data_IF_435306890151
#
_entry.id   IF_435306890151
#
_cell.length_a   1.000
_cell.length_b   1.000
_cell.length_c   1.000
_cell.angle_alpha   90.00
_cell.angle_beta   90.00
_cell.angle_gamma   90.00
#
_symmetry.space_group_name_H-M   'P 1'
#
loop_
_entity.id
_entity.type
_entity.pdbx_description
1 polymer ?
#
# COMPACT_ATOMS: atom_id res chain seq x y z
N UNK A 1 -20.67 11.22 -5.61
CA UNK A 1 -21.82 10.90 -5.95
C UNK A 1 -21.31 9.58 -6.84
N UNK A 2 -21.41 8.32 -6.46
CA UNK A 2 -21.13 7.00 -7.00
C UNK A 2 -21.28 5.45 -6.46
N UNK A 3 -21.15 5.82 -5.25
CA UNK A 3 -21.20 4.71 -3.82
C UNK A 3 -22.39 5.18 -3.31
N UNK A 4 -23.27 4.14 -2.78
CA UNK A 4 -24.06 4.28 -1.48
C UNK A 4 -23.38 4.29 -0.18
N UNK A 5 -24.34 5.18 0.78
CA UNK A 5 -23.53 5.31 2.00
C UNK A 5 -23.70 3.68 2.77
N UNK A 6 -23.06 4.17 3.27
CA UNK A 6 -22.45 2.65 4.26
C UNK A 6 -23.78 2.33 5.33
N UNK A 7 -24.44 1.11 5.36
CA UNK A 7 -25.29 0.72 6.35
C UNK A 7 -24.97 0.78 7.83
N UNK A 8 -23.60 0.62 8.30
CA UNK A 8 -22.76 0.23 9.17
C UNK A 8 -21.10 0.48 9.22
N UNK A 9 -20.79 1.76 10.01
CA UNK A 9 -20.12 2.13 10.00
C UNK A 9 -18.82 1.19 11.38
N UNK A 10 -18.19 0.81 10.69
CA UNK A 10 -16.82 -0.26 11.61
C UNK A 10 -15.57 0.16 12.46
N UNK A 11 -15.33 1.22 11.82
CA UNK A 11 -14.51 2.02 12.91
C UNK A 11 -14.80 3.44 12.68
N UNK A 12 -14.68 4.54 13.60
CA UNK A 12 -15.44 6.14 13.64
C UNK A 12 -14.19 6.64 12.67
N UNK A 13 -14.14 7.26 11.97
CA UNK A 13 -13.27 8.02 10.99
C UNK A 13 -11.98 9.30 11.71
N UNK A 14 -13.12 9.68 12.78
CA UNK A 14 -12.23 10.73 13.77
C UNK A 14 -11.90 10.25 14.44
N UNK A 15 -12.15 8.92 14.79
CA UNK A 15 -10.55 8.25 16.05
C UNK A 15 -9.83 8.25 15.02
N UNK A 16 -9.14 8.44 13.74
CA UNK A 16 -7.87 8.00 13.15
C UNK A 16 -7.05 9.38 13.02
N UNK A 17 -6.45 9.42 13.99
CA UNK A 17 -5.13 10.29 13.98
C UNK A 17 -3.80 10.38 12.87
N UNK A 18 -4.00 11.45 12.01
CA UNK A 18 -2.91 11.29 10.85
C UNK A 18 -1.71 11.93 11.57
N UNK A 19 -1.13 12.27 12.60
CA UNK A 19 -0.27 12.78 13.10
C UNK A 19 -0.02 11.90 14.12
N UNK A 20 1.60 12.11 14.06
CA UNK A 20 2.21 11.27 15.66
C UNK A 20 1.98 11.82 16.80
N UNK A 21 1.28 11.00 17.54
CA UNK A 21 1.15 11.53 18.39
C UNK A 21 2.50 11.69 20.30
N UNK A 22 2.96 10.68 19.59
CA UNK A 22 4.47 11.02 20.67
C UNK A 22 5.61 10.95 19.68
N UNK A 23 6.52 11.69 19.79
CA UNK A 23 7.55 12.46 19.26
C UNK A 23 9.07 11.53 19.64
N UNK A 24 9.48 10.95 18.70
CA UNK A 24 10.22 9.95 19.33
C UNK A 24 11.53 9.69 18.15
N UNK A 25 12.83 9.11 18.37
CA UNK A 25 13.87 8.75 17.11
C UNK A 25 13.02 7.65 16.48
N UNK A 26 14.11 6.97 15.62
CA UNK A 26 13.26 5.69 14.95
C UNK A 26 13.90 4.61 16.32
N UNK A 27 12.68 3.46 16.39
CA UNK A 27 12.95 2.16 17.23
C UNK A 27 14.14 1.27 16.33
N UNK A 28 13.88 -0.04 17.18
CA UNK A 28 14.79 -1.08 16.90
C UNK A 28 14.86 -1.35 15.41
N UNK A 29 15.84 -1.92 15.15
CA UNK A 29 16.20 -3.01 13.71
C UNK A 29 15.68 -4.14 13.76
N UNK A 30 15.52 -4.64 12.67
CA UNK A 30 14.55 -5.83 12.73
C UNK A 30 15.73 -7.45 12.52
N UNK A 31 16.13 -8.24 13.07
CA UNK A 31 17.31 -9.39 12.60
C UNK A 31 16.55 -9.75 11.60
N UNK A 32 17.85 -10.26 10.50
CA UNK A 32 17.24 -10.97 9.45
C UNK A 32 17.56 -12.71 10.03
N UNK A 33 16.60 -13.44 9.77
CA UNK A 33 16.65 -14.64 10.32
C UNK A 33 16.13 -15.49 8.94
N UNK A 34 17.07 -15.45 8.38
CA UNK A 34 16.95 -16.23 6.46
C UNK A 34 16.39 -15.95 5.75
N UNK A 35 16.92 -14.72 4.81
CA UNK A 35 16.09 -14.16 3.25
C UNK A 35 15.20 -13.33 3.62
N UNK A 36 14.78 -12.80 5.08
CA UNK A 36 13.36 -12.27 5.40
C UNK A 36 13.93 -10.38 5.35
N UNK A 37 14.99 -10.35 4.58
CA UNK A 37 14.34 -8.64 4.56
C UNK A 37 13.79 -8.14 3.48
N UNK A 38 12.70 -8.71 2.79
CA UNK A 38 11.59 -8.49 2.06
C UNK A 38 10.64 -8.35 3.17
N UNK A 39 10.34 -9.28 4.26
CA UNK A 39 9.04 -8.55 5.28
C UNK A 39 9.46 -7.50 6.42
N UNK A 40 11.43 -7.34 6.57
CA UNK A 40 11.59 -6.79 7.60
C UNK A 40 11.33 -5.21 6.99
N UNK A 41 11.82 -5.21 5.95
CA UNK A 41 11.38 -4.04 4.64
C UNK A 41 9.79 -3.21 4.74
N UNK A 42 9.15 -4.00 5.12
CA UNK A 42 7.65 -3.54 4.45
C UNK A 42 7.44 -3.68 6.31
N UNK A 43 7.55 -4.43 6.89
CA UNK A 43 7.14 -4.35 8.68
C UNK A 43 7.53 -2.85 8.80
N UNK A 44 8.69 -2.34 8.86
CA UNK A 44 9.04 -1.21 9.03
C UNK A 44 8.36 0.11 8.31
N UNK A 45 8.51 -0.30 7.18
CA UNK A 45 7.03 1.05 6.24
C UNK A 45 5.85 1.22 7.11
N UNK A 46 5.01 0.00 7.64
CA UNK A 46 3.74 -0.37 8.37
C UNK A 46 4.13 0.09 9.37
N UNK A 47 5.13 0.09 10.36
CA UNK A 47 5.44 1.07 11.71
C UNK A 47 5.53 2.08 11.86
N UNK A 48 6.47 2.77 10.55
CA UNK A 48 5.96 3.96 10.68
C UNK A 48 5.19 4.82 9.57
N UNK A 49 4.19 4.38 9.83
CA UNK A 49 2.57 4.92 8.98
C UNK A 49 1.97 5.25 9.71
N UNK A 50 1.98 6.65 10.09
CA UNK A 50 1.25 7.09 11.47
C UNK A 50 -0.13 7.00 11.50
N UNK A 51 -0.80 7.18 11.33
CA UNK A 51 -2.13 6.64 11.88
C UNK A 51 -2.35 4.96 12.24
N UNK A 52 -1.47 4.32 11.33
CA UNK A 52 -1.90 2.36 11.92
C UNK A 52 -0.95 2.73 13.39
N UNK A 53 0.72 3.21 13.29
CA UNK A 53 1.13 3.20 13.78
C UNK A 53 0.01 3.73 15.62
N UNK A 54 -0.33 4.79 15.59
CA UNK A 54 -0.81 5.73 16.65
C UNK A 54 -2.19 4.39 17.05
N UNK A 55 -2.86 3.80 16.23
CA UNK A 55 -3.53 2.93 17.08
C UNK A 55 -3.43 1.40 17.74
N UNK A 56 -2.22 1.34 17.21
CA UNK A 56 -1.48 -0.20 17.26
C UNK A 56 -0.80 0.03 18.97
N UNK A 57 -0.13 1.32 18.71
CA UNK A 57 0.16 1.76 20.11
C UNK A 57 -0.38 2.24 21.22
N UNK A 58 -2.17 2.05 21.29
CA UNK A 58 -3.31 2.21 21.90
C UNK A 58 -3.52 1.31 22.64
N UNK A 59 -3.22 -0.06 22.05
CA UNK A 59 -3.98 -1.23 22.25
C UNK A 59 -5.10 -1.45 22.24
N UNK A 60 -6.16 -0.29 21.48
CA UNK A 60 -7.50 -1.02 21.19
C UNK A 60 -8.05 -2.00 20.31
N UNK A 61 -7.30 -2.65 19.99
CA UNK A 61 -7.31 -3.46 18.85
C UNK A 61 -7.37 -4.78 19.73
N UNK A 62 -6.19 -5.53 20.42
CA UNK A 62 -5.96 -6.61 21.15
C UNK A 62 -7.45 -6.65 22.35
N UNK A 63 -7.49 -5.72 23.07
CA UNK A 63 -8.38 -5.09 24.33
C UNK A 63 -9.74 -5.83 23.89
N UNK A 64 -10.01 -5.77 22.50
CA UNK A 64 -11.76 -5.84 21.69
C UNK A 64 -11.61 -7.23 21.22
N UNK A 65 -10.39 -7.68 20.76
CA UNK A 65 -10.39 -8.94 19.53
C UNK A 65 -10.68 -9.97 20.59
N UNK A 66 -11.65 -10.94 19.73
CA UNK A 66 -11.85 -12.14 20.29
C UNK A 66 -11.34 -13.53 18.79
N UNK A 67 -10.49 -13.10 18.02
CA UNK A 67 -10.02 -14.08 17.47
C UNK A 67 -9.19 -14.61 18.17
N UNK A 68 -9.39 -16.12 18.15
CA UNK A 68 -8.60 -17.45 19.06
C UNK A 68 -7.47 -17.69 18.12
N UNK A 69 -7.43 -17.80 17.17
CA UNK A 69 -6.21 -18.54 16.55
C UNK A 69 -5.69 -17.64 15.77
N UNK A 70 -5.67 -16.88 14.34
CA UNK A 70 -4.70 -15.97 13.66
C UNK A 70 -5.37 -14.81 13.76
N UNK A 71 -5.24 -13.84 14.07
CA UNK A 71 -5.47 -11.88 14.11
C UNK A 71 -4.04 -11.11 13.51
N UNK A 72 -4.15 -10.56 12.62
CA UNK A 72 -2.84 -10.01 11.74
C UNK A 72 -2.92 -8.59 12.17
N UNK A 73 -3.78 -8.27 13.02
CA UNK A 73 -3.83 -6.34 13.61
C UNK A 73 -3.48 -6.68 15.16
N UNK A 74 -3.40 -7.98 15.55
CA UNK A 74 -2.70 -8.11 17.17
C UNK A 74 -1.32 -8.49 17.05
N UNK A 75 -1.03 -9.65 15.71
CA UNK A 75 0.35 -9.63 15.40
C UNK A 75 1.46 -8.14 15.37
N UNK A 76 0.49 -7.01 14.42
CA UNK A 76 1.44 -5.92 14.27
C UNK A 76 0.86 -5.13 15.33
N UNK A 77 0.42 -5.04 16.15
CA UNK A 77 0.20 -4.39 17.44
C UNK A 77 1.04 -4.64 18.37
N UNK A 78 1.47 -5.92 18.19
CA UNK A 78 2.59 -6.64 19.13
C UNK A 78 4.31 -6.01 18.74
N UNK A 79 4.41 -6.32 17.44
CA UNK A 79 5.12 -5.55 16.55
C UNK A 79 5.82 -4.75 16.54
N UNK A 80 4.72 -3.46 16.29
CA UNK A 80 5.04 -2.36 16.31
C UNK A 80 5.34 -1.58 17.68
N UNK A 81 4.60 -1.90 18.91
CA UNK A 81 4.63 -1.82 20.39
C UNK A 81 6.38 -3.03 20.78
N UNK A 82 6.59 -3.38 20.07
CA UNK A 82 8.26 -3.54 20.49
C UNK A 82 9.45 -3.13 19.76
N UNK A 83 9.09 -2.67 18.34
CA UNK A 83 10.05 -1.94 17.86
C UNK A 83 10.22 -0.25 18.38
N UNK A 84 8.99 0.12 18.63
CA UNK A 84 9.21 1.39 18.86
C UNK A 84 9.34 1.57 20.41
N UNK A 85 9.12 0.68 21.51
CA UNK A 85 9.51 0.42 23.01
C UNK A 85 10.70 0.19 23.10
N UNK A 86 11.61 -1.10 22.26
CA UNK A 86 12.70 -1.38 22.88
C UNK A 86 13.75 -0.64 23.09
N UNK A 87 14.40 -0.77 23.79
CA UNK A 87 15.71 -0.46 24.55
C UNK A 87 17.14 -0.83 23.68
N UNK A 88 16.64 -2.35 22.87
CA UNK A 88 17.70 -3.01 22.13
C UNK A 88 17.78 -2.22 20.97
N UNK A 89 19.27 -2.33 19.44
CA UNK A 89 19.45 -1.94 18.96
C UNK A 89 18.47 -2.40 17.52
N UNK A 90 18.45 -3.58 17.63
CA UNK A 90 17.77 -4.64 17.16
C UNK A 90 16.69 -5.83 17.40
N UNK A 91 15.48 -6.28 17.13
CA UNK A 91 14.59 -7.36 17.79
C UNK A 91 14.39 -8.56 16.87
N UNK A 92 14.12 -9.36 17.40
CA UNK A 92 13.36 -10.76 16.63
C UNK A 92 11.90 -10.88 16.09
N UNK A 93 11.48 -10.36 15.06
CA UNK A 93 9.86 -10.53 14.56
C UNK A 93 9.57 -11.65 15.17
N UNK A 94 9.51 -12.11 16.00
CA UNK A 94 9.11 -13.43 16.67
C UNK A 94 7.47 -13.24 16.43
N UNK A 95 6.40 -12.34 16.72
CA UNK A 95 5.35 -12.61 16.42
C UNK A 95 5.04 -12.57 15.10
N UNK A 96 5.50 -12.21 13.99
CA UNK A 96 5.11 -12.12 12.60
C UNK A 96 6.15 -13.47 12.40
N UNK A 97 7.02 -14.29 12.60
CA UNK A 97 7.91 -15.20 12.11
C UNK A 97 7.20 -16.41 12.57
N UNK A 98 6.51 -16.51 13.56
CA UNK A 98 5.62 -17.49 14.23
C UNK A 98 4.36 -18.10 13.12
N UNK A 99 3.52 -16.91 12.45
CA UNK A 99 2.33 -16.82 11.95
C UNK A 99 2.62 -16.89 9.95
N UNK A 100 3.66 -16.74 9.72
CA UNK A 100 4.31 -16.39 8.12
C UNK A 100 3.44 -17.07 7.37
N UNK A 101 3.12 -18.65 8.01
CA UNK A 101 2.50 -19.34 6.63
C UNK A 101 0.89 -18.74 6.64
N UNK A 102 0.36 -18.13 7.58
CA UNK A 102 -0.93 -17.77 7.82
C UNK A 102 -1.13 -16.27 6.93
N UNK A 103 -0.44 -15.69 6.94
CA UNK A 103 -0.22 -14.46 6.06
C UNK A 103 -0.13 -14.53 4.72
N UNK A 104 0.73 -15.28 4.23
CA UNK A 104 0.57 -16.34 2.78
C UNK A 104 0.74 -17.63 2.71
N UNK A 105 0.21 -18.62 2.22
CA UNK A 105 0.33 -19.98 1.96
C UNK A 105 1.42 -19.84 1.36
N UNK A 106 2.01 -19.23 0.40
CA UNK A 106 2.78 -19.71 -0.58
C UNK A 106 3.86 -19.80 -0.16
N UNK A 107 4.02 -18.15 0.48
CA UNK A 107 5.79 -18.36 1.37
C UNK A 107 6.04 -18.93 2.22
N UNK A 108 7.78 -19.13 2.12
CA UNK A 108 8.46 -20.56 2.59
C UNK A 108 9.64 -19.61 3.29
N UNK A 109 9.62 -19.51 4.71
CA UNK A 109 10.93 -18.99 5.34
C UNK A 109 11.86 -19.85 4.99
N UNK A 110 12.96 -19.13 5.17
CA UNK A 110 14.40 -19.19 4.25
C UNK A 110 14.46 -19.11 2.86
N UNK A 111 13.46 -18.57 1.76
CA UNK A 111 13.39 -17.92 0.57
C UNK A 111 13.26 -16.80 0.40
N UNK A 112 14.29 -16.16 -0.67
CA UNK A 112 13.88 -14.82 -0.71
C UNK A 112 12.27 -14.70 -1.46
N UNK A 113 11.30 -13.66 -1.20
CA UNK A 113 10.09 -13.37 -1.55
C UNK A 113 9.61 -11.84 -1.89
N UNK A 114 8.96 -11.54 -2.81
CA UNK A 114 8.45 -10.55 -2.88
C UNK A 114 8.03 -9.66 -2.07
N UNK A 115 8.45 -8.08 -1.66
CA UNK A 115 8.49 -7.23 -0.48
C UNK A 115 6.69 -6.98 -1.16
N UNK A 116 6.39 -6.91 -2.53
CA UNK A 116 5.12 -6.40 -2.66
C UNK A 116 4.03 -7.27 -2.62
N UNK A 117 3.66 -8.34 -2.51
CA UNK A 117 3.10 -9.74 -2.29
C UNK A 117 3.29 -9.52 -0.65
N UNK A 118 4.27 -9.87 -0.47
CA UNK A 118 4.34 -9.66 1.79
C UNK A 118 3.25 -8.61 2.18
N UNK A 119 3.55 -7.77 1.26
CA UNK A 119 2.82 -6.05 2.20
C UNK A 119 1.14 -6.55 1.38
N UNK A 120 1.07 -6.69 0.49
CA UNK A 120 -0.26 -6.93 0.06
C UNK A 120 -1.10 -8.14 0.94
N UNK A 121 -0.74 -9.15 0.87
CA UNK A 121 -0.75 -10.40 2.38
C UNK A 121 -0.90 -9.65 3.58
N UNK A 122 -0.36 -9.02 3.73
CA UNK A 122 -0.49 -8.35 5.39
C UNK A 122 -1.26 -7.66 5.67
N UNK A 123 -1.97 -6.17 4.63
CA UNK A 123 -2.60 -5.13 4.50
C UNK A 123 -4.00 -5.93 4.87
N UNK A 124 -4.37 -6.76 3.66
CA UNK A 124 -5.52 -7.83 3.49
C UNK A 124 -5.68 -8.76 4.88
N UNK A 125 -4.78 -8.89 5.53
CA UNK A 125 -4.90 -10.14 6.77
C UNK A 125 -5.59 -8.99 7.81
N UNK A 126 -4.70 -7.86 7.61
CA UNK A 126 -4.75 -6.91 8.62
C UNK A 126 -6.58 -6.30 8.37
N UNK A 127 -6.83 -6.48 7.17
CA UNK A 127 -7.94 -6.02 6.66
C UNK A 127 -9.51 -7.05 7.22
N UNK A 128 -9.09 -8.02 6.79
CA UNK A 128 -10.31 -9.58 7.07
C UNK A 128 -9.93 -9.36 8.71
N UNK A 129 -9.04 -9.21 9.11
CA UNK A 129 -8.95 -9.20 10.93
C UNK A 129 -10.40 -7.82 11.32
N UNK A 130 -9.85 -6.85 10.67
CA UNK A 130 -10.70 -5.59 11.37
C UNK A 130 -12.32 -6.13 10.64
N UNK A 131 -12.69 -6.55 9.38
CA UNK A 131 -14.26 -6.82 9.42
C UNK A 131 -14.95 -8.07 10.33
N UNK A 132 -13.59 -9.24 10.87
CA UNK A 132 -13.95 -10.33 11.88
C UNK A 132 -15.29 -11.50 10.94
N UNK A 133 -16.35 -11.09 11.58
CA UNK A 133 -17.13 -12.34 10.98
C UNK A 133 -18.68 -11.64 10.01
N UNK A 134 -18.05 -10.64 9.77
CA UNK A 134 -19.09 -9.44 8.83
C UNK A 134 -18.89 -9.37 7.62
N UNK A 135 -18.84 -10.87 7.29
CA UNK A 135 -18.16 -11.03 5.42
C UNK A 135 -19.23 -10.36 4.93
N UNK A 136 -20.56 -10.45 5.08
CA UNK A 136 -21.73 -10.38 4.29
C UNK A 136 -22.04 -8.74 4.21
N UNK A 137 -21.36 -7.75 4.91
CA UNK A 137 -21.61 -6.32 4.56
C UNK A 137 -21.67 -5.69 3.65
N UNK A 138 -22.46 -4.74 2.78
CA UNK A 138 -22.38 -3.88 1.68
C UNK A 138 -20.58 -3.38 1.79
N UNK A 139 -19.83 -3.21 0.26
CA UNK A 139 -18.62 -3.07 0.26
C UNK A 139 -18.02 -1.83 0.65
N UNK A 140 -19.16 -0.89 0.71
CA UNK A 140 -19.56 0.71 1.80
C UNK A 140 -18.82 0.44 3.41
N UNK A 141 -19.95 -0.47 3.62
CA UNK A 141 -19.80 -0.38 5.26
C UNK A 141 -18.28 -1.75 5.24
N UNK A 142 -17.95 -2.13 4.58
CA UNK A 142 -16.13 -2.95 4.71
C UNK A 142 -15.14 -1.96 3.95
N UNK A 143 -15.12 -0.94 3.69
CA UNK A 143 -14.50 0.41 3.98
C UNK A 143 -14.22 1.06 4.42
N UNK A 144 -15.22 1.12 5.64
CA UNK A 144 -14.98 1.36 7.19
C UNK A 144 -14.43 0.85 7.99
N UNK A 145 -13.44 -0.26 7.91
CA UNK A 145 -12.44 -0.45 8.40
C UNK A 145 -11.54 0.60 8.70
N UNK A 146 -10.80 0.45 9.94
CA UNK A 146 -9.37 1.26 10.01
C UNK A 146 -8.27 1.25 9.19
N UNK A 147 -8.38 0.28 8.69
CA UNK A 147 -7.16 -0.30 7.95
C UNK A 147 -7.49 0.23 6.63
N UNK A 148 -8.80 0.07 6.17
CA UNK A 148 -9.76 0.47 4.30
C UNK A 148 -9.41 2.16 4.56
N UNK A 149 -9.90 2.50 5.90
CA UNK A 149 -10.07 4.00 5.77
C UNK A 149 -8.51 4.76 6.14
N UNK A 150 -7.74 3.76 6.03
CA UNK A 150 -6.09 4.17 5.95
C UNK A 150 -5.56 4.13 5.02
N UNK A 151 -5.60 2.84 4.24
CA UNK A 151 -4.73 2.71 3.05
C UNK A 151 -5.55 2.61 1.64
N UNK A 152 -7.04 2.58 1.97
CA UNK A 152 -8.07 1.91 0.87
C UNK A 152 -8.83 3.24 0.15
N UNK A 153 -8.65 3.14 -0.97
CA UNK A 153 -8.91 4.12 -1.87
C UNK A 153 -10.47 3.18 -2.69
N UNK A 154 -10.74 3.91 -3.70
CA UNK A 154 -12.11 3.46 -4.76
C UNK A 154 -11.14 4.29 -5.79
N UNK A 155 -10.76 3.12 -7.03
CA UNK A 155 -10.92 3.55 -8.69
C UNK A 155 -12.13 3.50 -9.46
N UNK A 156 -12.40 4.52 -10.13
CA UNK A 156 -13.48 4.28 -11.23
C UNK A 156 -12.72 3.94 -12.19
N UNK A 157 -13.37 3.29 -13.20
CA UNK A 157 -13.29 2.41 -14.58
C UNK A 157 -14.50 2.92 -14.90
N UNK A 158 -14.53 4.22 -16.01
CA UNK A 158 -15.20 4.39 -16.90
C UNK A 158 -14.88 3.77 -18.54
N UNK A 159 -16.19 3.34 -19.14
CA UNK A 159 -15.89 2.80 -20.02
C UNK A 159 -16.96 3.32 -21.17
N UNK A 160 -16.72 4.30 -22.37
CA UNK A 160 -17.25 5.03 -23.26
C UNK A 160 -17.78 4.13 -24.41
N UNK A 161 -18.86 3.79 -25.10
CA UNK A 161 -19.10 2.80 -25.93
C UNK A 161 -19.10 3.82 -27.24
N UNK A 162 -17.53 3.74 -28.76
CA UNK A 162 -17.76 4.89 -29.42
C UNK A 162 -18.74 4.39 -30.48
N UNK A 163 -19.92 3.88 -30.25
CA UNK A 163 -20.76 3.60 -31.43
C UNK A 163 -22.27 4.12 -31.18
N UNK A 164 -22.97 3.84 -29.64
CA UNK A 164 -23.87 4.92 -28.62
C UNK A 164 -23.39 5.99 -27.80
N UNK A 165 -22.30 5.95 -27.76
CA UNK A 165 -21.62 6.85 -26.35
C UNK A 165 -22.41 6.23 -25.26
N UNK A 166 -23.37 5.68 -25.02
CA UNK A 166 -23.29 4.98 -23.47
C UNK A 166 -21.92 4.91 -22.70
N UNK A 167 -22.29 5.08 -21.44
CA UNK A 167 -20.99 5.68 -20.53
C UNK A 167 -21.36 4.51 -19.54
N UNK A 168 -20.40 4.00 -19.36
CA UNK A 168 -20.77 2.56 -18.07
C UNK A 168 -19.43 2.79 -16.92
N UNK A 169 -19.58 3.11 -15.57
CA UNK A 169 -19.03 3.09 -14.52
C UNK A 169 -18.90 1.84 -13.79
N UNK A 170 -17.98 1.44 -13.18
CA UNK A 170 -17.55 0.49 -12.01
C UNK A 170 -16.51 0.94 -11.34
N UNK A 171 -16.84 0.95 -10.10
CA UNK A 171 -16.17 0.78 -9.14
C UNK A 171 -15.14 -0.34 -8.00
N UNK A 172 -13.84 0.22 -7.83
CA UNK A 172 -13.53 -0.92 -7.61
C UNK A 172 -12.59 -0.56 -5.75
N UNK A 173 -12.40 -1.24 -4.91
CA UNK A 173 -11.27 -0.89 -3.89
C UNK A 173 -10.52 -1.06 -4.17
N UNK A 174 -9.59 -0.36 -3.55
CA UNK A 174 -7.67 -1.12 -3.39
C UNK A 174 -7.24 -0.20 -2.00
N UNK A 175 -6.06 -1.18 -2.05
CA UNK A 175 -5.25 -0.82 -0.88
C UNK A 175 -4.12 -0.69 -1.20
N UNK A 176 -3.41 -0.79 -2.24
CA UNK A 176 -2.32 -0.02 -2.86
C UNK A 176 -2.73 0.30 -4.89
N UNK A 177 -1.68 0.75 -5.41
CA UNK A 177 -1.78 1.43 -6.58
C UNK A 177 -0.76 0.57 -7.32
N UNK A 178 -0.79 -0.42 -7.93
CA UNK A 178 0.41 -0.74 -8.93
C UNK A 178 0.66 -0.09 -10.46
N UNK A 179 1.94 0.58 -10.22
CA UNK A 179 2.05 1.24 -11.59
C UNK A 179 3.01 0.77 -12.74
N UNK A 180 2.46 0.49 -13.42
CA UNK A 180 3.46 0.54 -14.88
C UNK A 180 4.08 1.48 -15.17
N UNK A 181 5.62 1.33 -15.23
CA UNK A 181 6.39 1.75 -15.29
C UNK A 181 7.75 1.58 -16.67
N UNK A 182 7.31 0.93 -17.71
CA UNK A 182 8.39 0.73 -18.92
C UNK A 182 8.14 1.55 -19.58
N UNK A 183 7.10 2.66 -19.56
CA UNK A 183 7.24 3.97 -20.59
C UNK A 183 8.15 5.28 -19.46
N UNK A 184 7.17 5.36 -18.32
CA UNK A 184 7.26 6.30 -17.37
C UNK A 184 8.65 6.38 -16.76
N UNK A 185 8.92 7.57 -16.72
CA UNK A 185 10.04 8.19 -16.05
C UNK A 185 10.92 8.64 -14.66
N UNK A 186 9.20 8.72 -14.34
CA UNK A 186 8.79 9.28 -13.00
C UNK A 186 7.47 9.24 -12.11
N UNK A 187 7.25 9.53 -11.49
CA UNK A 187 5.85 8.65 -10.73
C UNK A 187 4.60 9.47 -11.31
N UNK A 188 4.80 10.76 -11.40
CA UNK A 188 4.01 11.45 -11.76
C UNK A 188 3.44 10.99 -13.23
N UNK A 189 4.85 10.86 -14.42
CA UNK A 189 4.47 9.88 -15.57
C UNK A 189 3.59 8.86 -15.22
N UNK A 190 3.88 8.28 -14.24
CA UNK A 190 3.46 6.52 -14.21
C UNK A 190 2.05 7.03 -14.05
N UNK A 191 1.21 7.95 -13.02
CA UNK A 191 0.29 8.21 -12.96
C UNK A 191 -0.35 9.13 -13.97
N UNK A 192 0.08 9.53 -15.12
CA UNK A 192 -0.76 10.12 -15.71
C UNK A 192 -1.12 9.26 -16.91
N UNK A 193 0.04 8.29 -17.31
CA UNK A 193 -0.42 7.09 -18.21
C UNK A 193 -1.62 6.03 -17.73
N UNK A 194 -1.20 5.89 -16.20
CA UNK A 194 -2.58 4.98 -15.44
C UNK A 194 -3.79 5.82 -15.13
N UNK A 195 -4.15 6.90 -15.76
CA UNK A 195 -5.16 7.52 -15.81
C UNK A 195 -5.42 7.58 -17.25
N UNK A 196 -4.53 7.75 -18.30
CA UNK A 196 -5.12 8.10 -19.47
C UNK A 196 -5.90 7.13 -20.49
N UNK A 197 -6.82 7.58 -20.86
CA UNK A 197 -7.71 6.17 -21.25
C UNK A 197 -6.99 5.31 -22.51
N UNK A 198 -7.25 4.45 -22.73
CA UNK A 198 -6.72 3.07 -23.50
C UNK A 198 -8.00 3.21 -23.98
N UNK A 199 -8.11 2.23 -25.55
CA UNK A 199 -9.28 2.67 -26.45
C UNK A 199 -9.14 0.58 -26.42
N UNK A 200 -10.08 0.24 -26.56
CA UNK A 200 -10.62 -1.60 -26.13
C UNK A 200 -11.33 -1.15 -27.99
N UNK A 201 -10.80 -2.25 -28.79
CA UNK A 201 -10.73 -2.11 -30.62
C UNK A 201 -10.23 -3.74 -30.56
N UNK A 202 -10.55 -4.78 -31.91
CA UNK A 202 -10.35 -5.43 -32.51
C UNK A 202 -10.63 -6.59 -31.94
N UNK A 203 -9.53 -7.50 -30.70
CA UNK A 203 -9.61 -8.99 -30.22
C UNK A 203 -10.36 -8.48 -28.65
N UNK A 204 -10.26 -6.68 -28.64
CA UNK A 204 -10.00 -6.78 -26.83
C UNK A 204 -11.71 -5.65 -27.20
N UNK A 205 -11.92 -5.59 -28.16
CA UNK A 205 -13.75 -4.94 -27.90
C UNK A 205 -14.21 -5.36 -27.07
N UNK A 206 -15.23 -4.66 -26.65
CA UNK A 206 -15.95 -4.40 -25.29
C UNK A 206 -17.31 -4.43 -25.52
N UNK A 207 -17.97 -5.70 -25.20
CA UNK A 207 -19.58 -5.86 -25.43
C UNK A 207 -20.12 -4.99 -24.32
N UNK A 208 -20.65 -4.07 -25.23
CA UNK A 208 -21.88 -2.67 -24.98
C UNK A 208 -23.25 -3.52 -24.60
N UNK A 209 -23.63 -3.26 -23.25
CA UNK A 209 -25.07 -3.68 -23.16
C UNK A 209 -26.73 -3.28 -23.82
N UNK A 210 -26.08 -2.14 -23.73
CA UNK A 210 -26.95 -0.97 -25.09
C UNK A 210 -27.34 -1.29 -26.17
N UNK A 211 -25.66 -1.56 -26.98
CA UNK A 211 -25.93 -2.13 -28.52
C UNK A 211 -25.83 -3.62 -28.29
N UNK A 212 -25.93 -4.38 -27.49
CA UNK A 212 -25.66 -5.79 -27.66
C UNK A 212 -24.83 -6.68 -28.20
N UNK A 213 -23.91 -5.76 -28.60
CA UNK A 213 -22.74 -6.40 -29.56
C UNK A 213 -21.07 -5.72 -29.07
N UNK A 214 -20.59 -6.59 -29.71
CA UNK A 214 -18.95 -6.10 -29.39
C UNK A 214 -18.90 -5.15 -29.98
N UNK A 215 -18.11 -3.94 -29.44
CA UNK A 215 -18.02 -2.74 -30.08
C UNK A 215 -16.22 -1.96 -29.54
N UNK A 216 -16.24 -1.20 -30.51
CA UNK A 216 -15.09 -0.64 -30.10
C UNK A 216 -15.32 0.35 -28.79
N UNK A 217 -14.53 0.55 -28.11
CA UNK A 217 -14.72 1.75 -26.83
C UNK A 217 -13.61 2.33 -26.00
N UNK A 218 -13.57 3.55 -25.90
CA UNK A 218 -12.65 4.00 -24.82
C UNK A 218 -12.86 3.13 -23.66
N UNK A 219 -11.46 2.67 -22.65
CA UNK A 219 -11.96 2.98 -21.35
C UNK A 219 -10.54 3.73 -20.39
N UNK A 220 -10.85 3.96 -19.22
CA UNK A 220 -10.04 5.32 -18.37
C UNK A 220 -10.33 4.71 -17.05
N UNK A 221 -9.50 4.72 -15.97
CA UNK A 221 -9.87 4.60 -15.37
C UNK A 221 -8.60 6.20 -14.17
N UNK A 222 -9.31 6.05 -12.90
CA UNK A 222 -8.77 7.00 -12.17
C UNK A 222 -9.21 7.10 -10.48
N UNK A 223 -8.82 7.71 -9.70
CA UNK A 223 -9.03 7.44 -8.42
C UNK A 223 -10.02 8.13 -8.33
N UNK A 224 -10.89 7.59 -8.01
CA UNK A 224 -12.57 8.20 -7.09
C UNK A 224 -12.67 8.37 -5.90
N UNK A 225 -12.23 7.90 -4.94
CA UNK A 225 -11.83 7.47 -3.29
C UNK A 225 -10.12 7.84 -3.00
N UNK A 226 -9.64 8.48 -2.83
CA UNK A 226 -8.01 8.56 -2.36
C UNK A 226 -8.31 8.19 -1.05
N UNK A 227 -6.57 7.53 -0.41
CA UNK A 227 -6.53 6.90 0.50
C UNK A 227 -5.95 8.25 1.90
N UNK A 228 -6.56 7.86 3.16
CA UNK A 228 -5.44 8.68 3.85
C UNK A 228 -3.96 8.58 3.49
N UNK A 229 -3.74 7.18 3.90
CA UNK A 229 -1.81 6.45 3.23
C UNK A 229 -2.20 5.98 1.78
N UNK A 230 -1.30 6.92 0.68
CA UNK A 230 -1.13 6.42 -0.17
C UNK A 230 0.01 4.86 -0.62
N UNK A 231 -0.31 4.00 -0.89
CA UNK A 231 1.04 3.08 -1.31
C UNK A 231 0.90 2.94 -2.79
N UNK A 232 2.26 2.89 -2.78
CA UNK A 232 2.04 2.89 -4.67
C UNK A 232 3.82 1.75 -4.82
N UNK A 233 3.36 0.91 -5.82
CA UNK A 233 4.08 -0.02 -5.85
C UNK A 233 4.51 0.07 -7.48
N UNK A 234 5.73 0.41 -7.72
CA UNK A 234 6.40 0.19 -8.90
C UNK A 234 6.52 -1.08 -10.18
N UNK A 235 5.74 -1.27 -10.89
CA UNK A 235 5.89 -2.55 -11.26
C UNK A 235 7.20 -2.92 -11.88
N UNK A 236 8.46 -3.30 -10.96
CA UNK A 236 9.97 -3.40 -11.63
C UNK A 236 10.11 -4.76 -11.93
N UNK A 237 9.79 -5.60 -11.63
CA UNK A 237 9.60 -7.08 -12.34
C UNK A 237 8.88 -7.67 -13.31
N UNK A 238 9.15 -8.27 -14.17
CA UNK A 238 8.34 -8.42 -15.24
C UNK A 238 7.96 -9.82 -14.77
N UNK A 239 6.78 -10.76 -14.84
CA UNK A 239 6.35 -12.07 -14.35
C UNK A 239 6.64 -13.01 -15.45
N UNK A 240 7.09 -12.50 -16.95
CA UNK A 240 7.61 -13.09 -17.91
C UNK A 240 8.74 -13.61 -18.36
N UNK A 241 9.66 -12.48 -18.30
CA UNK A 241 11.28 -12.48 -18.51
C UNK A 241 12.07 -12.66 -17.24
N UNK A 242 10.66 -12.68 -15.60
CA UNK A 242 11.68 -12.53 -14.25
C UNK A 242 12.92 -11.40 -14.18
N UNK A 243 12.86 -10.65 -14.97
CA UNK A 243 13.80 -9.70 -15.36
C UNK A 243 13.60 -8.34 -14.28
N UNK A 244 14.49 -7.57 -13.92
CA UNK A 244 14.21 -6.29 -13.38
C UNK A 244 14.51 -5.03 -13.85
N UNK A 245 13.11 -3.82 -14.31
CA UNK A 245 13.57 -3.20 -14.49
C UNK A 245 14.21 -1.96 -13.55
N UNK A 246 16.04 -1.75 -13.96
CA UNK A 246 16.46 -1.13 -13.18
C UNK A 246 16.96 0.19 -13.21
N UNK A 247 15.77 0.93 -14.77
CA UNK A 247 16.20 2.36 -14.81
C UNK A 247 15.47 3.19 -13.69
N UNK A 248 16.09 4.87 -13.68
CA UNK A 248 15.90 5.61 -12.43
C UNK A 248 14.50 6.04 -12.84
N UNK A 249 13.60 5.89 -11.79
CA UNK A 249 12.19 6.49 -11.76
C UNK A 249 12.34 7.47 -11.11
N UNK A 250 12.10 8.35 -11.45
CA UNK A 250 11.70 10.06 -9.91
C UNK A 250 10.35 10.00 -9.16
N UNK A 251 10.68 10.24 -8.21
CA UNK A 251 9.38 10.49 -7.41
C UNK A 251 9.75 11.68 -6.37
N UNK A 252 8.57 12.36 -6.24
CA UNK A 252 8.96 13.73 -5.57
C UNK A 252 8.38 13.42 -3.68
N UNK A 253 9.15 14.56 -3.00
CA UNK A 253 9.24 14.46 -1.54
C UNK A 253 7.47 14.67 -1.31
N UNK A 254 6.62 15.30 -2.05
CA UNK A 254 5.74 16.07 -2.22
C UNK A 254 4.53 15.69 -3.59
N UNK A 255 3.51 14.76 -3.13
CA UNK A 255 2.60 14.68 -4.32
C UNK A 255 1.64 15.08 -4.42
N UNK A 256 1.06 15.99 -5.19
CA UNK A 256 -0.41 16.24 -5.65
C UNK A 256 -1.57 15.09 -5.97
N UNK A 257 -2.40 14.29 -5.78
CA UNK A 257 -3.16 13.33 -6.40
C UNK A 257 -4.25 13.50 -7.37
N UNK A 258 -4.72 15.23 -7.05
CA UNK A 258 -6.07 16.07 -7.48
C UNK A 258 -6.32 15.33 -9.29
N UNK A 259 -4.45 15.38 -9.87
CA UNK A 259 -4.98 15.31 -11.55
C UNK A 259 -4.98 14.05 -11.81
N UNK A 260 -4.94 13.55 -10.87
CA UNK A 260 -5.07 11.62 -11.18
C UNK A 260 -6.85 11.45 -10.82
N UNK A 261 -7.87 12.22 -10.26
CA UNK A 261 -8.54 11.99 -9.58
C UNK A 261 -9.63 11.99 -10.83
N UNK A 262 -10.99 11.11 -10.66
CA UNK A 262 -12.31 11.64 -10.90
C UNK A 262 -12.92 13.22 -10.67
N UNK A 263 -12.59 13.75 -10.10
CA UNK A 263 -13.02 14.60 -9.91
C UNK A 263 -11.68 15.77 -9.81
N UNK A 264 -11.15 16.24 -11.15
CA UNK A 264 -9.90 17.04 -10.87
C UNK A 264 -9.92 18.51 -10.75
N UNK A 265 -11.12 19.09 -10.44
CA UNK A 265 -11.13 20.52 -10.21
C UNK A 265 -11.64 21.24 -9.25
N UNK A 266 -10.78 20.54 -7.92
CA UNK A 266 -10.54 20.54 -6.98
C UNK A 266 -9.12 21.47 -6.27
N UNK A 267 -9.32 21.45 -5.12
CA UNK A 267 -7.90 21.90 -4.59
C UNK A 267 -7.06 20.74 -4.42
N UNK A 268 -5.68 21.39 -4.71
CA UNK A 268 -4.55 20.10 -4.22
C UNK A 268 -4.50 19.02 -3.30
N UNK A 269 -4.41 17.94 -3.77
CA UNK A 269 -4.64 17.00 -2.96
C UNK A 269 -3.21 15.90 -2.34
N UNK A 270 -2.09 16.85 -1.38
CA UNK A 270 -1.07 17.22 -1.41
C UNK A 270 -0.61 15.75 -0.37
N UNK A 271 -0.26 15.21 -0.64
CA UNK A 271 0.79 14.34 0.22
C UNK A 271 2.21 14.02 0.43
N UNK A 272 2.29 13.65 1.38
CA UNK A 272 4.02 13.78 1.89
C UNK A 272 4.77 12.47 1.81
N UNK A 273 5.75 12.18 1.48
CA UNK A 273 6.69 10.70 1.29
C UNK A 273 7.10 10.34 2.79
N UNK A 274 7.13 9.38 3.24
CA UNK A 274 7.70 9.16 4.43
C UNK A 274 8.16 7.37 4.92
N UNK A 275 7.84 6.84 3.59
CA UNK A 275 8.84 5.97 3.41
C UNK A 275 8.39 5.48 1.94
N UNK A 276 10.08 4.72 2.00
CA UNK A 276 10.84 4.16 0.58
C UNK A 276 11.11 2.80 0.42
N UNK A 277 10.75 1.57 0.35
CA UNK A 277 11.34 0.63 0.05
C UNK A 277 12.04 0.18 -1.11
N UNK A 278 13.27 0.06 -0.79
CA UNK A 278 14.00 -0.40 -1.97
C UNK A 278 14.79 -2.03 -2.16
N UNK A 279 14.84 -2.16 -3.37
CA UNK A 279 15.00 -3.52 -3.83
C UNK A 279 17.11 -3.86 -4.24
N UNK A 280 17.61 -4.04 -3.80
CA UNK A 280 18.81 -4.25 -4.74
C UNK A 280 19.00 -5.75 -4.86
N UNK A 281 19.47 -5.83 -6.72
CA UNK A 281 19.64 -7.64 -6.98
C UNK A 281 18.49 -6.88 -8.00
N UNK A 282 19.00 -8.15 -8.69
CA UNK A 282 18.22 -8.22 -10.17
C UNK A 282 17.40 -8.87 -10.61
N UNK A 283 16.58 -9.82 -10.05
CA UNK A 283 15.15 -10.71 -9.68
C UNK A 283 14.42 -10.09 -8.20
N UNK A 284 13.01 -10.47 -8.40
CA UNK A 284 12.43 -10.53 -7.00
C UNK A 284 12.65 -11.91 -6.45
N UNK A 285 13.51 -12.63 -6.91
CA UNK A 285 13.96 -14.19 -5.94
C UNK A 285 15.56 -14.16 -5.82
N UNK A 286 16.77 -12.81 -5.73
CA UNK A 286 17.10 -12.87 -5.95
C UNK A 286 18.01 -11.49 -5.52
N UNK A 287 18.08 -10.94 -4.46
CA UNK A 287 18.17 -9.76 -4.21
C UNK A 287 18.46 -9.57 -2.37
N UNK A 288 18.19 -8.32 -2.15
CA UNK A 288 18.12 -7.76 -0.74
C UNK A 288 16.80 -6.45 -0.96
N UNK A 289 16.10 -6.29 0.50
CA UNK A 289 15.26 -5.05 0.60
C UNK A 289 15.78 -4.42 2.02
N UNK A 290 15.74 -3.40 1.81
CA UNK A 290 16.10 -2.53 2.74
C UNK A 290 15.08 -1.42 2.64
N UNK A 291 14.89 -0.30 3.68
CA UNK A 291 13.73 0.57 3.17
C UNK A 291 14.62 2.09 4.10
N UNK A 292 13.99 3.18 3.49
CA UNK A 292 14.01 4.40 4.46
C UNK A 292 12.19 5.08 4.87
N UNK A 293 12.77 5.16 5.96
CA UNK A 293 10.90 5.77 6.74
C UNK A 293 11.61 7.15 7.50
N UNK A 294 11.29 7.70 7.80
CA UNK A 294 10.36 9.24 8.24
C UNK A 294 9.57 9.06 9.81
N UNK A 295 10.51 9.03 10.81
CA UNK A 295 9.89 8.61 12.21
C UNK A 295 9.68 9.51 12.76
N UNK A 296 8.76 9.71 13.78
CA UNK A 296 7.88 10.53 14.31
C UNK A 296 8.67 11.84 15.12
N UNK A 297 10.07 11.77 15.34
CA UNK A 297 10.93 12.96 14.70
C UNK A 297 11.11 14.04 14.19
N UNK A 298 10.66 13.37 12.35
CA UNK A 298 10.51 14.08 11.52
C UNK A 298 12.04 13.57 10.92
N UNK A 299 12.99 13.09 11.55
CA UNK A 299 14.37 12.44 10.63
C UNK A 299 14.26 11.40 9.92
N UNK A 300 14.74 10.80 8.77
CA UNK A 300 14.89 10.03 8.01
C UNK A 300 15.84 8.90 8.39
N UNK A 301 15.40 7.71 8.26
CA UNK A 301 16.09 6.78 8.66
C UNK A 301 16.24 5.67 7.17
N UNK A 302 17.50 5.06 6.89
CA UNK A 302 17.67 4.05 6.66
C UNK A 302 17.68 2.93 7.66
N UNK A 303 16.59 1.61 6.98
CA UNK A 303 16.53 0.72 8.13
C UNK A 303 16.69 -0.55 7.29
N UNK A 304 18.06 -1.40 7.54
CA UNK A 304 18.53 -2.57 6.76
C UNK A 304 18.87 -3.69 7.65
N UNK A 305 17.61 -4.28 8.19
CA UNK A 305 17.38 -5.06 8.75
C UNK A 305 17.68 -4.93 10.11
N UNK A 306 18.50 -5.36 10.92
CA UNK A 306 19.61 -5.06 12.27
C UNK A 306 19.81 -3.52 12.39
N UNK A 307 20.21 -2.75 11.20
CA UNK A 307 21.37 -1.81 11.11
C UNK A 307 20.29 -0.36 11.15
N UNK A 308 20.35 0.37 12.16
CA UNK A 308 19.10 1.85 11.29
C UNK A 308 20.04 2.92 11.45
N UNK A 309 19.91 3.90 10.46
CA UNK A 309 21.18 4.74 9.97
C UNK A 309 20.60 6.06 10.11
N UNK A 310 20.78 7.06 10.78
CA UNK A 310 20.21 8.43 10.30
C UNK A 310 20.65 8.53 9.19
N UNK A 311 20.15 9.15 7.70
CA UNK A 311 19.92 9.67 6.74
C UNK A 311 19.18 11.02 6.03
N UNK A 312 19.80 11.80 4.99
CA UNK A 312 18.68 12.67 4.75
C UNK A 312 17.88 11.63 3.50
N UNK A 313 16.86 13.07 3.95
CA UNK A 313 15.99 12.69 2.44
C UNK A 313 16.39 12.09 1.03
N UNK A 314 17.44 13.37 0.64
CA UNK A 314 17.76 13.09 -0.69
C UNK A 314 18.51 11.96 -0.81
N UNK A 315 18.86 10.87 0.03
CA UNK A 315 19.40 9.67 0.04
C UNK A 315 18.39 8.51 -0.36
N UNK A 316 17.37 9.17 -0.18
CA UNK A 316 16.17 8.40 0.02
C UNK A 316 15.24 8.54 -1.46
N UNK A 317 15.58 9.70 -1.65
CA UNK A 317 15.03 10.03 -3.11
C UNK A 317 15.91 9.71 -4.72
N UNK A 318 16.75 9.59 -3.89
CA UNK A 318 17.91 8.67 -5.53
C UNK A 318 17.54 7.62 -5.13
N UNK A 319 17.32 6.75 -4.89
CA UNK A 319 16.96 5.59 -4.75
C UNK A 319 16.27 4.54 -5.81
N UNK A 320 16.26 3.55 -6.49
CA UNK A 320 15.69 2.64 -7.03
C UNK A 320 14.44 2.13 -6.17
N UNK A 321 13.71 2.92 -5.82
CA UNK A 321 12.45 2.40 -5.28
C UNK A 321 11.93 1.40 -5.87
N UNK A 322 11.17 0.56 -5.04
CA UNK A 322 10.21 -0.61 -5.32
C UNK A 322 8.80 -0.22 -4.20
N UNK A 323 8.91 0.54 -3.56
CA UNK A 323 7.31 0.63 -3.16
C UNK A 323 7.47 2.17 -2.42
N UNK A 324 6.70 2.90 -2.29
CA UNK A 324 6.59 3.88 -1.85
C UNK A 324 5.27 4.45 -1.11
N UNK A 325 5.73 5.21 0.06
CA UNK A 325 4.40 5.24 1.01
C UNK A 325 4.48 6.79 1.16
N UNK A 326 2.67 7.09 0.99
CA UNK A 326 2.51 8.71 0.92
C UNK A 326 1.42 8.93 2.06
N UNK A 327 1.61 9.77 2.95
CA UNK A 327 0.76 10.25 3.84
C UNK A 327 -0.38 11.79 3.35
N UNK A 328 -1.48 11.96 3.58
CA UNK A 328 -2.09 13.22 3.77
C UNK A 328 -1.53 14.28 5.31
#
# INVERSE_FOLDING_TARGET
EGMAPPQRILFPPEKICMVWQQRQSAGAGLLNVGNTCFFNAVLQCLTYTPPLANYLLSREHSQACHQQDFCMMCIMETHVNKVLHSSVSAVVPLSVLKVFRFIGEHFQLGREEDAHDFLCCTVNAMQRACLGASSDLDISSQSTTIVHQIFGGFLRSRVVCFSCKAVSDSYEAFLDVPLDIKAASSLTAALEDFVTPEQLDGENCFKCSKCEKNVAASKRFTVHCAPKVLTVCLKRFDCFSGGKISKVVEYPEYLDLRPYMSQADGEPLLYSLYAVLVHSGVSCHGGHYFCYTKASNGLWYRMDDESVELRCIDTALRQQAYLLFYAR
#
